data_IF_193955790604
#
_entry.id   IF_193955790604
#
_cell.length_a   1.000
_cell.length_b   1.000
_cell.length_c   1.000
_cell.angle_alpha   90.00
_cell.angle_beta   90.00
_cell.angle_gamma   90.00
#
_symmetry.space_group_name_H-M   'P 1'
#
loop_
_entity.id
_entity.type
_entity.pdbx_description
1 polymer ?
#
# COMPACT_ATOMS: atom_id res chain seq x y z
N UNK A 1 15.48 9.74 -24.75
CA UNK A 1 14.18 10.14 -25.37
C UNK A 1 12.82 8.99 -25.22
N UNK A 2 12.58 7.96 -24.69
CA UNK A 2 11.81 6.90 -24.39
C UNK A 2 11.14 7.15 -23.05
N UNK A 3 11.59 7.75 -22.12
CA UNK A 3 11.34 7.43 -20.45
C UNK A 3 10.45 9.19 -21.22
N UNK A 4 11.19 10.22 -21.52
CA UNK A 4 10.45 11.24 -21.48
C UNK A 4 8.90 11.46 -22.23
N UNK A 5 9.18 10.77 -23.09
CA UNK A 5 7.82 10.36 -23.89
C UNK A 5 6.68 9.59 -22.98
N UNK A 6 7.47 9.23 -22.04
CA UNK A 6 6.16 8.50 -21.21
C UNK A 6 6.14 7.08 -21.13
N UNK A 7 7.17 6.03 -22.47
CA UNK A 7 6.98 5.03 -22.90
C UNK A 7 8.18 4.02 -21.79
N UNK A 8 7.49 4.09 -20.74
CA UNK A 8 8.77 3.26 -19.76
C UNK A 8 9.08 1.96 -20.26
N UNK A 9 8.00 0.96 -21.04
CA UNK A 9 8.32 0.07 -20.84
C UNK A 9 9.61 -0.08 -21.96
N UNK A 10 9.68 0.52 -22.88
CA UNK A 10 10.84 0.53 -23.96
C UNK A 10 11.91 1.38 -23.55
N UNK A 11 12.04 2.34 -22.33
CA UNK A 11 12.75 3.36 -21.98
C UNK A 11 13.54 1.77 -21.21
N UNK A 12 12.41 1.08 -20.25
CA UNK A 12 13.24 0.23 -19.49
C UNK A 12 14.22 -1.02 -20.26
N UNK A 13 13.62 -1.69 -21.17
CA UNK A 13 14.39 -2.19 -22.22
C UNK A 13 15.30 -1.86 -23.10
N UNK A 14 15.53 -0.23 -22.97
CA UNK A 14 16.56 0.36 -24.03
C UNK A 14 17.64 0.34 -22.64
N UNK A 15 17.41 0.65 -21.78
CA UNK A 15 18.68 0.65 -20.43
C UNK A 15 18.96 -0.65 -20.26
N UNK A 16 17.92 -1.12 -20.58
CA UNK A 16 18.41 -2.85 -19.81
C UNK A 16 19.54 -3.17 -20.95
N UNK A 17 19.09 -3.54 -22.40
CA UNK A 17 19.86 -3.69 -23.06
C UNK A 17 21.48 -2.76 -23.14
N UNK A 18 21.50 -1.43 -23.13
CA UNK A 18 22.42 -1.00 -23.13
C UNK A 18 23.37 -1.27 -21.93
N UNK A 19 23.04 -1.63 -20.76
CA UNK A 19 23.53 -1.67 -19.05
C UNK A 19 24.27 -3.43 -19.07
N UNK A 20 23.39 -4.19 -20.41
CA UNK A 20 23.87 -5.52 -20.41
C UNK A 20 25.14 -5.38 -21.44
N UNK A 21 25.25 -4.70 -22.19
CA UNK A 21 26.32 -4.65 -22.98
C UNK A 21 27.32 -3.76 -22.87
N UNK A 22 27.47 -2.82 -21.97
CA UNK A 22 28.12 -1.80 -21.18
C UNK A 22 29.48 -3.01 -20.44
N UNK A 23 30.93 -2.18 -19.91
CA UNK A 23 31.24 -2.60 -19.63
C UNK A 23 31.55 -2.49 -18.15
N UNK A 24 31.55 -3.55 -17.38
CA UNK A 24 31.83 -3.75 -15.99
C UNK A 24 31.76 -2.29 -15.07
N UNK A 25 32.78 -1.51 -14.90
CA UNK A 25 32.89 -0.50 -14.11
C UNK A 25 31.62 0.71 -14.86
N UNK A 26 31.38 0.96 -16.03
CA UNK A 26 29.84 1.21 -16.43
C UNK A 26 28.91 1.21 -15.72
N UNK A 27 28.36 -0.36 -15.98
CA UNK A 27 27.39 -0.96 -15.13
C UNK A 27 27.83 -1.17 -14.34
N UNK A 28 28.65 -0.93 -13.33
CA UNK A 28 28.41 -1.11 -11.80
C UNK A 28 28.04 0.29 -11.08
N UNK A 29 28.68 1.42 -11.87
CA UNK A 29 28.27 2.55 -11.67
C UNK A 29 27.01 2.64 -11.81
N UNK A 30 26.40 2.92 -12.70
CA UNK A 30 24.86 3.17 -13.15
C UNK A 30 23.97 2.44 -12.41
N UNK A 31 24.59 0.88 -11.81
CA UNK A 31 23.22 0.20 -11.00
C UNK A 31 23.60 0.59 -9.08
N UNK A 32 24.62 1.69 -9.01
CA UNK A 32 25.01 1.99 -8.02
C UNK A 32 23.19 2.85 -6.74
N UNK A 33 23.02 2.27 -6.18
CA UNK A 33 21.87 2.77 -5.28
C UNK A 33 22.13 3.53 -4.17
N UNK A 34 23.58 3.52 -4.05
CA UNK A 34 23.85 4.47 -2.39
C UNK A 34 23.32 5.56 -2.48
N UNK A 35 23.20 6.14 -3.16
CA UNK A 35 22.70 7.77 -2.95
C UNK A 35 21.19 7.68 -2.87
N UNK A 36 20.52 6.58 -2.98
CA UNK A 36 19.02 6.70 -3.08
C UNK A 36 18.28 5.69 -1.49
N UNK A 37 19.39 4.95 -1.31
CA UNK A 37 19.14 4.23 0.78
C UNK A 37 18.98 4.70 1.33
N UNK A 38 18.34 4.44 2.23
CA UNK A 38 18.45 5.32 3.66
C UNK A 38 19.89 4.46 4.81
N UNK A 39 19.73 5.13 6.09
CA UNK A 39 20.67 4.44 6.59
C UNK A 39 20.84 3.03 6.95
N UNK A 40 19.40 2.37 6.90
CA UNK A 40 19.01 0.91 7.47
C UNK A 40 19.84 0.07 6.11
N UNK A 41 19.77 0.14 5.07
CA UNK A 41 20.59 -0.49 4.36
C UNK A 41 21.76 0.20 3.28
N UNK A 42 21.95 1.19 2.93
CA UNK A 42 23.20 1.76 2.60
C UNK A 42 24.58 0.85 3.26
N UNK A 43 24.74 0.79 4.28
CA UNK A 43 26.08 0.40 4.85
C UNK A 43 26.10 -1.46 4.08
N UNK A 44 24.94 -2.34 4.71
CA UNK A 44 25.21 -3.42 3.99
C UNK A 44 25.60 -3.16 2.43
N UNK A 45 24.60 -2.93 1.60
CA UNK A 45 24.67 -2.28 0.04
C UNK A 45 26.23 -2.28 -0.25
N UNK A 46 26.57 -1.08 0.91
CA UNK A 46 28.24 -0.88 0.31
C UNK A 46 29.23 -1.88 0.10
N UNK A 47 28.78 -2.69 1.09
CA UNK A 47 30.25 -3.97 1.70
C UNK A 47 29.48 -5.15 0.59
N UNK A 48 28.79 -4.98 -0.25
CA UNK A 48 28.34 -5.92 -1.35
C UNK A 48 29.10 -5.63 -2.93
N UNK A 49 29.90 -6.62 -3.80
CA UNK A 49 30.26 -6.19 -5.16
C UNK A 49 29.22 -6.20 -5.80
N UNK A 50 29.48 -6.05 -7.08
CA UNK A 50 28.53 -5.58 -8.36
C UNK A 50 27.50 -6.38 -8.69
N UNK A 51 27.48 -7.31 -8.70
CA UNK A 51 27.00 -8.66 -8.57
C UNK A 51 26.20 -9.34 -7.82
N UNK A 52 26.35 -8.81 -6.65
CA UNK A 52 25.54 -9.37 -5.42
C UNK A 52 24.88 -8.26 -5.34
N UNK A 53 24.87 -6.85 -5.36
CA UNK A 53 24.24 -5.69 -5.27
C UNK A 53 22.89 -5.33 -6.29
N UNK A 54 23.07 -6.71 -7.72
CA UNK A 54 21.94 -6.65 -8.81
C UNK A 54 20.72 -7.57 -8.18
N UNK A 55 20.59 -8.00 -7.18
CA UNK A 55 19.61 -8.62 -6.70
C UNK A 55 18.89 -8.11 -6.10
N UNK A 56 19.89 -7.18 -5.22
CA UNK A 56 19.17 -6.01 -4.29
C UNK A 56 18.35 -4.70 -5.09
N UNK A 57 19.34 -4.66 -6.11
CA UNK A 57 19.07 -3.62 -6.72
C UNK A 57 17.53 -4.31 -7.74
N UNK A 58 17.30 -5.47 -7.92
CA UNK A 58 15.92 -5.63 -8.54
C UNK A 58 14.86 -5.29 -7.24
N UNK A 59 15.12 -5.85 -6.49
CA UNK A 59 13.84 -6.00 -5.09
C UNK A 59 14.08 -4.37 -5.28
N UNK A 60 14.97 -3.30 -4.85
CA UNK A 60 14.50 -2.00 -4.14
C UNK A 60 13.69 -1.48 -5.76
N UNK A 61 13.84 -1.80 -7.36
CA UNK A 61 12.98 -1.33 -8.32
C UNK A 61 11.59 -2.16 -8.21
N UNK A 62 11.84 -3.45 -8.43
CA UNK A 62 10.25 -3.92 -7.94
C UNK A 62 9.64 -2.95 -7.15
N UNK A 63 10.04 -2.87 -5.20
CA UNK A 63 9.16 -2.33 -4.58
C UNK A 63 8.86 -0.18 -5.13
N UNK A 64 10.01 -0.11 -5.52
CA UNK A 64 9.55 1.35 -6.31
C UNK A 64 9.12 1.44 -7.24
N UNK A 65 8.75 0.52 -7.93
CA UNK A 65 7.25 0.95 -8.99
C UNK A 65 6.54 1.75 -8.38
N UNK A 66 6.15 2.80 -8.62
CA UNK A 66 5.01 3.58 -8.66
C UNK A 66 3.37 2.68 -8.55
N UNK A 67 3.24 2.43 -9.71
CA UNK A 67 2.16 1.59 -10.00
C UNK A 67 2.45 0.40 -10.94
N UNK A 68 1.84 -0.86 -10.58
CA UNK A 68 2.16 -2.17 -11.42
C UNK A 68 1.09 -1.84 -12.77
N UNK A 69 0.35 -1.05 -12.08
CA UNK A 69 -0.98 -0.71 -13.28
C UNK A 69 -0.12 -0.05 -14.55
N UNK A 70 0.72 1.03 -14.49
CA UNK A 70 1.63 1.25 -15.51
C UNK A 70 2.15 0.67 -16.45
N UNK A 71 2.56 0.42 -17.45
CA UNK A 71 3.78 -0.52 -18.18
C UNK A 71 4.89 -0.30 -18.00
N UNK A 72 5.35 -1.09 -17.26
CA UNK A 72 7.29 -0.31 -17.17
C UNK A 72 7.41 -0.14 -15.30
N UNK A 73 8.67 0.46 -15.43
CA UNK A 73 8.74 1.05 -14.03
C UNK A 73 9.83 2.22 -14.67
N UNK A 74 8.75 3.36 -14.09
CA UNK A 74 8.75 4.82 -14.23
C UNK A 74 9.97 4.73 -13.73
N UNK A 75 9.93 4.54 -12.19
CA UNK A 75 11.16 5.55 -10.81
C UNK A 75 12.05 4.75 -11.49
N UNK A 76 12.72 3.32 -11.94
CA UNK A 76 13.89 2.65 -12.29
C UNK A 76 14.27 3.48 -13.42
N UNK A 77 14.05 3.62 -14.57
CA UNK A 77 13.95 4.14 -16.02
C UNK A 77 14.63 5.66 -15.67
N UNK A 78 13.54 6.63 -14.31
CA UNK A 78 13.84 7.99 -14.44
C UNK A 78 15.06 7.96 -13.91
N UNK A 79 15.81 6.91 -12.80
CA UNK A 79 16.86 7.04 -12.65
C UNK A 79 17.79 6.90 -13.44
N UNK A 80 18.09 5.95 -14.46
CA UNK A 80 18.75 5.59 -15.67
C UNK A 80 18.63 6.90 -16.39
N UNK A 81 17.55 7.60 -16.34
CA UNK A 81 17.54 8.91 -17.31
C UNK A 81 18.11 9.94 -16.69
N UNK A 82 18.62 10.12 -15.55
CA UNK A 82 19.09 10.97 -15.08
C UNK A 82 20.96 10.80 -14.64
N UNK A 83 21.41 9.50 -14.66
CA UNK A 83 22.32 8.82 -14.80
C UNK A 83 22.72 9.27 -16.05
N UNK A 84 22.23 9.01 -17.03
CA UNK A 84 22.61 9.42 -18.16
C UNK A 84 22.74 10.84 -18.37
N UNK A 85 21.57 11.60 -18.00
CA UNK A 85 22.06 13.51 -17.98
C UNK A 85 23.05 13.89 -17.30
N UNK A 86 23.48 12.97 -15.78
CA UNK A 86 24.63 13.37 -14.87
C UNK A 86 25.92 13.25 -15.86
N UNK A 87 26.14 12.41 -17.05
CA UNK A 87 27.33 11.77 -17.60
C UNK A 87 27.36 13.05 -18.89
N UNK A 88 26.00 13.99 -19.31
CA UNK A 88 26.16 14.95 -20.17
C UNK A 88 26.49 15.79 -19.67
N UNK A 89 26.17 16.17 -18.57
CA UNK A 89 26.48 17.63 -17.68
C UNK A 89 27.71 17.56 -17.04
N UNK A 90 28.76 15.97 -17.07
CA UNK A 90 29.66 15.86 -16.14
C UNK A 90 30.87 17.13 -17.22
N UNK A 91 31.77 18.17 -16.52
CA UNK A 91 32.96 18.65 -17.45
C UNK A 91 32.27 19.64 -17.66
N UNK A 92 30.73 19.96 -17.46
CA UNK A 92 29.85 21.18 -17.93
C UNK A 92 29.73 22.50 -16.67
N UNK A 93 29.73 23.57 -16.61
CA UNK A 93 29.13 24.65 -15.92
C UNK A 93 27.45 24.76 -15.82
N UNK A 94 27.14 24.79 -14.51
CA UNK A 94 26.15 24.66 -13.89
C UNK A 94 25.44 26.32 -14.38
N UNK A 95 23.90 26.04 -14.10
CA UNK A 95 23.53 27.62 -14.09
C UNK A 95 24.05 28.72 -13.10
N UNK A 96 24.26 27.59 -11.90
CA UNK A 96 24.52 28.64 -10.54
C UNK A 96 25.93 29.25 -10.87
N UNK A 97 27.12 29.01 -12.30
CA UNK A 97 28.29 29.37 -12.15
C UNK A 97 29.52 28.64 -11.59
N UNK A 98 28.84 27.47 -11.27
CA UNK A 98 29.67 26.58 -10.49
C UNK A 98 30.19 25.63 -11.56
N UNK A 99 31.57 24.19 -11.38
CA UNK A 99 31.42 23.27 -12.04
C UNK A 99 30.76 22.37 -11.61
N UNK A 100 29.97 21.53 -12.58
CA UNK A 100 29.66 20.44 -12.11
C UNK A 100 30.73 18.82 -11.73
N UNK A 101 30.42 18.67 -10.30
CA UNK A 101 30.96 17.73 -9.51
C UNK A 101 29.95 16.59 -8.52
N UNK A 102 30.59 15.91 -7.92
CA UNK A 102 29.88 15.22 -7.34
C UNK A 102 28.41 15.14 -6.67
N UNK A 103 28.51 15.83 -5.95
CA UNK A 103 27.08 16.85 -5.23
C UNK A 103 26.09 17.26 -6.02
N UNK A 104 26.40 17.82 -7.85
CA UNK A 104 24.84 17.87 -8.56
C UNK A 104 25.09 16.62 -8.97
N UNK A 105 26.01 15.62 -8.80
CA UNK A 105 25.32 14.58 -9.63
C UNK A 105 24.29 13.91 -8.89
N UNK A 106 24.78 13.90 -7.28
CA UNK A 106 23.88 13.14 -6.16
C UNK A 106 22.29 14.07 -6.06
N UNK A 107 22.98 15.35 -6.58
CA UNK A 107 20.95 16.19 -6.35
C UNK A 107 20.42 15.65 -7.64
N UNK A 108 20.84 15.67 -8.88
CA UNK A 108 20.19 14.88 -10.17
C UNK A 108 19.84 13.93 -10.00
N UNK A 109 20.70 12.85 -9.20
CA UNK A 109 20.16 11.72 -9.39
C UNK A 109 18.56 11.12 -7.52
N UNK A 110 18.74 11.92 -7.13
CA UNK A 110 18.07 12.01 -6.26
C UNK A 110 16.50 13.02 -6.40
N UNK A 111 16.51 13.92 -6.93
CA UNK A 111 15.91 15.22 -7.28
C UNK A 111 15.57 15.59 -8.18
N UNK A 112 16.02 14.60 -9.45
CA UNK A 112 15.77 15.23 -10.84
C UNK A 112 16.70 16.36 -11.42
N UNK A 113 16.11 16.70 -12.43
CA UNK A 113 16.71 18.65 -13.23
C UNK A 113 15.13 19.13 -12.33
N UNK A 114 15.80 20.20 -11.78
CA UNK A 114 14.70 21.56 -11.42
C UNK A 114 13.82 21.90 -13.00
N UNK A 115 12.27 22.08 -12.05
CA UNK A 115 11.64 22.25 -13.35
C UNK A 115 11.77 23.91 -13.99
N UNK A 116 11.67 25.13 -12.66
CA UNK A 116 11.87 26.24 -12.87
C UNK A 116 13.31 26.68 -13.15
N UNK A 117 13.52 28.00 -13.26
CA UNK A 117 14.65 28.86 -12.89
C UNK A 117 14.32 30.19 -12.20
N UNK A 118 14.84 30.51 -11.45
CA UNK A 118 14.52 32.09 -11.25
C UNK A 118 16.36 32.56 -10.95
N UNK A 119 16.09 33.68 -11.81
CA UNK A 119 17.25 34.88 -11.43
C UNK A 119 17.11 35.95 -10.53
N UNK A 120 17.41 36.27 -9.41
CA UNK A 120 17.38 36.92 -8.62
C UNK A 120 18.63 38.18 -9.37
N UNK A 121 17.62 39.55 -9.23
CA UNK A 121 18.32 40.75 -10.02
C UNK A 121 19.69 41.26 -8.74
N UNK A 122 21.02 41.48 -9.12
CA UNK A 122 21.98 41.80 -8.47
C UNK A 122 21.58 43.18 -8.13
N UNK A 123 22.08 42.84 -6.34
CA UNK A 123 21.54 43.93 -5.50
C UNK A 123 23.27 44.51 -5.30
N UNK A 124 23.22 45.67 -5.86
CA UNK A 124 25.05 46.60 -5.47
C UNK A 124 26.13 46.16 -6.46
N UNK A 125 26.91 47.12 -6.20
CA UNK A 125 28.00 47.22 -6.89
C UNK A 125 29.01 45.64 -7.36
N UNK A 126 28.59 44.90 -6.60
CA UNK A 126 29.26 43.51 -7.00
C UNK A 126 28.58 42.37 -8.02
N UNK A 127 27.18 43.11 -8.52
CA UNK A 127 26.47 42.50 -9.83
C UNK A 127 26.67 41.08 -9.70
N UNK A 128 26.73 40.17 -8.56
CA UNK A 128 26.46 38.62 -8.95
C UNK A 128 24.89 38.61 -8.50
N UNK A 129 24.67 37.46 -10.15
CA UNK A 129 23.40 37.38 -10.18
C UNK A 129 23.13 35.67 -9.39
N UNK A 130 22.32 35.44 -8.27
CA UNK A 130 22.19 34.33 -7.90
C UNK A 130 21.15 33.43 -8.74
N UNK A 131 20.90 32.34 -9.35
CA UNK A 131 20.31 31.23 -9.68
C UNK A 131 19.60 30.28 -9.06
N UNK A 132 18.15 30.11 -8.98
CA UNK A 132 17.43 29.57 -7.82
C UNK A 132 17.17 28.47 -8.95
N UNK A 133 17.54 26.87 -8.75
CA UNK A 133 16.78 26.01 -9.33
C UNK A 133 15.41 25.41 -8.33
N UNK A 134 14.03 25.62 -8.98
CA UNK A 134 12.94 25.49 -8.00
C UNK A 134 12.44 24.12 -8.75
N UNK A 135 11.91 22.82 -7.73
CA UNK A 135 11.42 21.43 -7.69
C UNK A 135 9.97 21.56 -7.95
N UNK A 136 9.02 20.86 -8.08
CA UNK A 136 7.78 20.19 -8.07
C UNK A 136 7.97 20.20 -6.50
N UNK A 137 6.81 20.74 -5.97
CA UNK A 137 6.38 20.26 -3.95
C UNK A 137 6.12 19.06 -4.63
N UNK A 138 5.01 18.48 -5.33
CA UNK A 138 4.47 17.35 -5.81
C UNK A 138 5.28 15.98 -5.91
N UNK A 139 6.28 15.88 -5.74
CA UNK A 139 7.56 14.80 -6.00
C UNK A 139 7.19 13.77 -4.58
N UNK A 140 7.60 12.50 -5.12
CA UNK A 140 7.42 11.86 -3.48
C UNK A 140 8.49 10.82 -3.81
N UNK A 141 8.66 9.81 -2.49
CA UNK A 141 9.72 9.27 -2.27
C UNK A 141 9.17 7.89 -2.58
N UNK A 142 9.61 7.28 -3.98
CA UNK A 142 9.33 5.72 -4.08
C UNK A 142 9.73 4.64 -3.48
N UNK A 143 11.28 4.93 -3.27
CA UNK A 143 12.33 3.98 -3.08
C UNK A 143 12.20 3.48 -1.66
N UNK A 144 12.13 1.90 -1.08
CA UNK A 144 11.52 1.61 -0.15
C UNK A 144 12.67 1.70 1.37
N UNK A 145 11.97 2.26 2.12
CA UNK A 145 12.69 1.83 3.63
C UNK A 145 13.83 0.82 3.53
N UNK A 146 14.91 0.65 3.89
CA UNK A 146 15.70 -0.11 4.15
C UNK A 146 15.26 -1.77 4.51
N UNK A 147 14.85 -1.41 5.76
CA UNK A 147 14.47 -2.56 6.51
C UNK A 147 13.19 -2.87 6.20
N UNK A 148 12.12 -2.96 4.96
CA UNK A 148 11.51 -3.38 3.64
C UNK A 148 12.36 -4.51 2.76
N UNK A 149 13.79 -3.96 2.76
CA UNK A 149 14.62 -5.30 1.97
C UNK A 149 14.77 -6.20 2.56
N UNK A 150 15.54 -5.94 4.12
CA UNK A 150 15.88 -7.31 5.04
C UNK A 150 14.31 -8.45 5.10
N UNK A 151 13.36 -7.62 5.57
CA UNK A 151 12.38 -7.92 6.11
C UNK A 151 10.79 -7.75 5.07
N UNK A 152 10.65 -8.45 4.29
CA UNK A 152 9.30 -8.28 3.33
C UNK A 152 7.68 -8.24 4.51
N UNK A 153 7.64 -8.91 5.28
CA UNK A 153 6.65 -8.80 6.44
C UNK A 153 6.38 -7.57 6.85
N UNK A 154 7.06 -6.22 7.10
CA UNK A 154 6.85 -5.44 7.53
C UNK A 154 6.48 -4.35 6.99
N UNK A 155 6.14 -4.46 5.55
CA UNK A 155 5.61 -3.68 4.95
C UNK A 155 4.25 -3.96 4.90
N UNK A 156 3.22 -2.85 5.28
CA UNK A 156 1.72 -2.49 5.82
C UNK A 156 1.73 -2.53 7.52
N UNK A 157 2.80 -3.11 8.00
CA UNK A 157 2.87 -3.40 9.49
C UNK A 157 3.51 -1.64 10.12
N UNK A 158 4.43 -1.34 9.18
CA UNK A 158 4.37 -0.20 9.38
C UNK A 158 4.43 0.99 8.25
N UNK A 159 4.45 2.48 8.40
CA UNK A 159 4.38 3.40 7.62
C UNK A 159 5.27 3.02 6.88
N UNK A 160 4.77 3.11 5.12
CA UNK A 160 5.65 3.39 3.85
C UNK A 160 5.67 5.27 3.47
N UNK A 161 6.18 6.02 4.37
CA UNK A 161 6.20 7.50 3.96
C UNK A 161 6.77 7.52 2.64
N UNK A 162 5.40 8.08 1.65
CA UNK A 162 5.62 8.94 -0.04
C UNK A 162 6.64 10.24 0.28
N UNK A 163 6.84 10.61 1.73
CA UNK A 163 7.37 11.86 1.31
C UNK A 163 9.06 12.30 0.51
N UNK A 164 8.62 13.21 -0.17
CA UNK A 164 10.08 13.39 -0.89
C UNK A 164 11.45 13.70 -0.36
N UNK A 165 11.55 13.88 0.95
CA UNK A 165 12.69 14.16 1.90
C UNK A 165 14.16 13.39 1.61
N UNK A 166 14.08 12.58 0.90
CA UNK A 166 15.43 11.44 0.52
C UNK A 166 15.51 11.41 -0.72
N UNK A 167 14.57 11.67 -1.92
CA UNK A 167 14.66 11.56 -3.22
C UNK A 167 13.42 12.17 -3.12
N UNK A 168 12.88 12.87 -4.60
CA UNK A 168 11.93 13.43 -5.38
C UNK A 168 11.71 12.57 -6.72
N UNK A 169 10.57 12.10 -7.05
CA UNK A 169 9.78 11.86 -7.86
C UNK A 169 8.67 11.94 -8.25
N UNK A 170 7.96 12.65 -9.62
CA UNK A 170 6.50 12.63 -9.82
C UNK A 170 6.48 11.93 -11.02
N UNK A 171 5.58 10.65 -11.12
CA UNK A 171 5.11 10.42 -11.57
C UNK A 171 4.30 11.54 -12.99
N UNK A 172 4.91 11.04 -14.48
CA UNK A 172 4.35 12.44 -15.06
C UNK A 172 2.60 12.08 -15.56
N UNK A 173 1.83 10.91 -15.03
CA UNK A 173 0.67 10.67 -15.31
C UNK A 173 -0.27 10.86 -13.97
N UNK A 174 0.66 11.69 -12.65
CA UNK A 174 -0.01 11.74 -11.84
C UNK A 174 0.55 13.05 -10.85
N UNK A 175 -0.20 14.01 -10.78
CA UNK A 175 0.13 15.36 -10.38
C UNK A 175 -0.45 15.38 -8.77
N UNK A 176 -1.16 13.99 -8.38
CA UNK A 176 -1.04 14.10 -7.38
C UNK A 176 -0.93 12.75 -6.43
N UNK A 177 -0.24 11.86 -6.04
CA UNK A 177 0.17 10.91 -5.46
C UNK A 177 0.22 10.50 -4.00
N UNK A 178 -1.38 9.86 -3.43
CA UNK A 178 -1.34 9.26 -1.99
C UNK A 178 -1.26 7.94 -1.44
N UNK A 179 -1.37 7.75 -0.41
CA UNK A 179 -1.18 6.35 -0.05
C UNK A 179 -2.89 5.84 -0.25
N UNK A 180 -2.86 4.70 -0.62
CA UNK A 180 -4.52 4.31 -0.54
C UNK A 180 -5.37 3.41 0.91
N UNK A 181 -6.09 4.29 1.24
CA UNK A 181 -6.50 3.76 2.20
C UNK A 181 -7.89 2.91 2.08
N UNK A 182 -7.35 1.32 1.30
CA UNK A 182 -8.59 -0.06 1.08
C UNK A 182 -8.54 -0.87 2.24
N UNK A 183 -10.03 -1.08 2.15
CA UNK A 183 -10.24 -2.66 3.30
C UNK A 183 -9.90 -3.81 2.46
N UNK A 184 -9.03 -4.65 2.80
CA UNK A 184 -8.67 -5.98 2.54
C UNK A 184 -9.32 -7.29 3.45
N UNK A 185 -9.25 -8.07 2.89
CA UNK A 185 -9.66 -9.10 3.63
C UNK A 185 -9.89 -10.55 2.89
N UNK A 186 -9.18 -11.42 3.45
CA UNK A 186 -8.71 -12.81 3.28
C UNK A 186 -9.71 -14.05 3.62
N UNK A 187 -9.81 -14.35 2.51
CA UNK A 187 -11.20 -15.30 2.34
C UNK A 187 -9.69 -17.47 2.08
N UNK A 188 -9.45 -18.06 3.06
CA UNK A 188 -8.58 -19.11 2.53
C UNK A 188 -9.81 -19.91 1.77
N UNK A 189 -9.19 -21.18 1.01
CA UNK A 189 -9.91 -21.83 0.12
C UNK A 189 -8.46 -23.28 0.65
N UNK A 190 -8.63 -24.62 -0.05
CA UNK A 190 -7.96 -25.93 -0.11
C UNK A 190 -6.77 -25.02 -0.33
N UNK A 191 -6.08 -24.58 -1.59
CA UNK A 191 -4.99 -24.27 -2.41
C UNK A 191 -4.95 -23.14 -2.75
N UNK A 192 -5.90 -22.03 -2.23
CA UNK A 192 -5.89 -20.86 -2.41
C UNK A 192 -6.51 -19.99 -1.96
N UNK A 193 -6.32 -18.79 -1.94
CA UNK A 193 -7.28 -17.57 -0.75
C UNK A 193 -7.77 -16.62 -1.69
N UNK A 194 -8.94 -16.09 -1.20
CA UNK A 194 -9.90 -15.08 -2.03
C UNK A 194 -9.31 -14.00 -1.53
N UNK A 195 -8.80 -12.95 -2.03
CA UNK A 195 -8.79 -11.67 -1.39
C UNK A 195 -9.38 -10.98 -1.67
N UNK A 196 -10.37 -9.96 -1.04
CA UNK A 196 -11.08 -9.07 -1.74
C UNK A 196 -10.79 -7.92 -1.03
N UNK A 197 -11.11 -6.77 -1.74
CA UNK A 197 -10.25 -5.12 -1.56
C UNK A 197 -11.63 -4.20 -2.02
N UNK A 198 -11.75 -3.00 -1.27
CA UNK A 198 -12.80 -2.09 -1.38
C UNK A 198 -12.36 -0.44 -1.08
N UNK A 199 -12.05 -0.03 -1.95
CA UNK A 199 -11.64 1.38 -1.41
C UNK A 199 -12.94 2.70 -1.65
N UNK A 200 -12.81 3.73 -1.16
CA UNK A 200 -13.43 4.96 -2.06
C UNK A 200 -12.86 5.47 -3.12
N UNK A 201 -14.21 5.42 -4.51
CA UNK A 201 -12.96 6.30 -5.56
C UNK A 201 -13.70 7.83 -4.93
N UNK A 202 -13.06 8.80 -4.65
CA UNK A 202 -13.42 10.43 -4.05
C UNK A 202 -14.08 10.36 -5.46
N UNK A 203 -14.90 11.52 -5.39
CA UNK A 203 -15.88 12.30 -6.78
C UNK A 203 -14.50 13.05 -7.20
N UNK A 204 -15.01 13.14 -8.64
CA UNK A 204 -14.39 14.79 -9.11
C UNK A 204 -13.97 15.97 -8.72
N UNK A 205 -13.52 16.68 -8.09
CA UNK A 205 -13.83 18.32 -7.51
C UNK A 205 -14.68 18.72 -8.85
N UNK A 206 -14.34 18.19 -9.93
CA UNK A 206 -15.22 19.67 -11.05
C UNK A 206 -16.19 18.26 -11.49
N UNK A 207 -17.11 17.80 -11.33
CA UNK A 207 -18.13 16.37 -11.42
C UNK A 207 -19.44 17.68 -11.66
N UNK A 208 -19.54 18.87 -11.68
CA UNK A 208 -20.09 19.89 -12.60
C UNK A 208 -19.85 19.56 -14.51
N UNK A 209 -18.69 19.10 -14.67
CA UNK A 209 -18.35 19.19 -16.12
C UNK A 209 -18.81 17.45 -16.73
N UNK A 210 -18.64 17.61 -17.73
CA UNK A 210 -19.75 16.29 -18.64
C UNK A 210 -18.74 15.18 -19.08
N UNK A 211 -17.45 15.22 -18.50
CA UNK A 211 -16.53 13.92 -17.80
C UNK A 211 -16.03 13.54 -16.57
N UNK A 212 -16.61 12.54 -15.95
CA UNK A 212 -15.88 11.94 -14.57
C UNK A 212 -14.69 11.24 -14.61
N UNK A 213 -14.53 11.56 -16.12
CA UNK A 213 -12.43 10.70 -16.18
C UNK A 213 -12.96 9.55 -15.80
N UNK A 214 -12.15 8.93 -17.04
CA UNK A 214 -11.39 7.17 -16.68
C UNK A 214 -11.05 7.07 -15.52
N UNK A 215 -11.55 6.41 -14.92
CA UNK A 215 -10.97 5.68 -13.27
C UNK A 215 -10.36 4.24 -13.78
N UNK A 216 -9.39 4.24 -13.37
CA UNK A 216 -8.56 2.38 -13.64
C UNK A 216 -8.05 2.49 -12.52
N UNK A 217 -8.98 0.73 -11.88
CA UNK A 217 -8.28 0.22 -10.67
C UNK A 217 -8.00 -1.26 -10.98
N UNK A 218 -6.73 -1.55 -10.16
CA UNK A 218 -6.71 -3.10 -10.18
C UNK A 218 -5.81 -3.33 -8.74
N UNK A 219 -5.71 -4.73 -8.55
CA UNK A 219 -5.20 -5.30 -7.38
C UNK A 219 -4.03 -6.52 -8.27
N UNK A 220 -3.15 -5.96 -7.32
CA UNK A 220 -1.91 -7.18 -7.78
C UNK A 220 -1.65 -7.71 -6.69
N UNK A 221 -1.27 -9.20 -6.96
CA UNK A 221 -0.56 -10.04 -5.78
C UNK A 221 0.54 -10.70 -6.21
N UNK A 222 1.73 -11.01 -5.67
CA UNK A 222 3.13 -11.33 -6.51
C UNK A 222 3.97 -11.85 -4.91
N UNK A 223 4.51 -13.16 -5.37
CA UNK A 223 4.70 -14.58 -4.29
C UNK A 223 6.37 -14.03 -4.60
N UNK A 224 7.04 -13.37 -5.94
CA UNK A 224 8.54 -12.99 -6.03
C UNK A 224 8.32 -11.92 -7.30
N UNK A 225 9.59 -11.25 -7.57
CA UNK A 225 9.71 -10.05 -8.51
C UNK A 225 8.76 -10.64 -9.79
N UNK A 226 8.84 -11.81 -10.24
CA UNK A 226 8.26 -12.57 -11.90
C UNK A 226 7.39 -13.08 -11.51
N UNK A 227 6.26 -12.93 -10.59
CA UNK A 227 5.31 -13.32 -10.64
C UNK A 227 3.79 -12.46 -9.73
N UNK A 228 3.78 -11.60 -10.52
CA UNK A 228 2.36 -10.87 -10.74
C UNK A 228 1.16 -12.00 -11.68
N UNK A 229 0.08 -11.65 -10.23
CA UNK A 229 -1.23 -12.00 -10.68
C UNK A 229 -1.92 -10.72 -10.96
N UNK A 230 -2.44 -10.76 -11.78
CA UNK A 230 -3.52 -9.64 -12.28
C UNK A 230 -5.05 -9.65 -11.23
N UNK A 231 -5.43 -9.07 -10.17
CA UNK A 231 -6.70 -9.39 -9.96
C UNK A 231 -7.98 -8.28 -10.94
N UNK A 232 -8.64 -8.95 -11.19
CA UNK A 232 -9.71 -8.28 -12.10
C UNK A 232 -11.15 -7.39 -11.17
N UNK A 233 -11.51 -6.38 -11.77
CA UNK A 233 -12.32 -5.33 -11.18
C UNK A 233 -13.49 -5.38 -11.74
N UNK A 234 -14.43 -5.58 -10.56
CA UNK A 234 -15.93 -5.17 -11.04
C UNK A 234 -16.62 -4.07 -9.96
N UNK A 235 -16.16 -3.03 -10.90
CA UNK A 235 -16.68 -1.62 -10.06
C UNK A 235 -18.44 -1.89 -10.46
N UNK A 236 -19.42 -2.13 -9.63
CA UNK A 236 -20.75 -1.92 -9.61
C UNK A 236 -21.50 -0.44 -9.51
N UNK A 237 -20.84 0.40 -8.63
CA UNK A 237 -21.19 1.84 -8.74
C UNK A 237 -20.17 2.75 -8.69
N UNK A 238 -20.00 3.81 -9.33
CA UNK A 238 -19.24 5.00 -9.45
C UNK A 238 -18.34 5.27 -8.17
N UNK A 239 -18.57 5.15 -6.65
CA UNK A 239 -18.17 5.81 -5.48
C UNK A 239 -17.54 4.64 -4.65
N UNK A 240 -17.61 3.45 -5.04
CA UNK A 240 -16.69 2.29 -4.41
C UNK A 240 -16.13 1.51 -5.10
N UNK A 241 -14.75 0.96 -5.55
CA UNK A 241 -14.61 0.08 -6.51
C UNK A 241 -13.80 -1.09 -5.18
N UNK A 242 -14.61 -2.15 -6.52
CA UNK A 242 -14.66 -3.65 -5.18
C UNK A 242 -13.60 -3.92 -5.93
N UNK A 243 -13.05 -4.89 -5.39
CA UNK A 243 -11.76 -6.23 -6.16
C UNK A 243 -11.84 -7.34 -5.64
N UNK A 244 -11.62 -8.45 -6.37
CA UNK A 244 -11.62 -9.83 -6.16
C UNK A 244 -10.09 -10.37 -6.57
N UNK A 245 -9.56 -11.17 -5.84
CA UNK A 245 -8.51 -11.96 -6.08
C UNK A 245 -8.29 -13.15 -5.98
N UNK A 246 -7.94 -14.05 -6.85
CA UNK A 246 -7.59 -15.40 -6.11
C UNK A 246 -5.66 -15.34 -6.44
N UNK A 247 -5.66 -15.63 -5.34
CA UNK A 247 -4.10 -16.08 -5.23
C UNK A 247 -3.74 -17.15 -4.57
N UNK A 248 -2.32 -17.99 -5.05
CA UNK A 248 -2.04 -18.85 -3.92
C UNK A 248 -1.35 -18.55 -2.49
N UNK A 249 -2.31 -20.06 -1.67
CA UNK A 249 -2.05 -19.94 -0.72
C UNK A 249 -0.72 -19.99 0.26
N UNK A 250 0.30 -18.76 -0.24
CA UNK A 250 1.63 -18.66 0.32
C UNK A 250 1.80 -16.89 0.63
N UNK A 251 2.75 -16.55 0.98
CA UNK A 251 2.87 -15.34 1.59
C UNK A 251 3.54 -14.36 0.42
N UNK A 252 2.84 -13.40 0.24
CA UNK A 252 3.42 -12.28 -0.87
C UNK A 252 2.80 -11.12 -0.60
N UNK A 253 3.20 -9.84 -1.31
CA UNK A 253 2.99 -8.99 -1.41
C UNK A 253 1.30 -8.44 -2.96
N UNK A 254 0.25 -7.95 -1.56
CA UNK A 254 -0.37 -7.22 -2.32
C UNK A 254 -0.29 -6.04 -2.88
N UNK A 255 -0.62 -5.01 -3.63
CA UNK A 255 -0.64 -3.97 -4.10
C UNK A 255 -2.20 -3.64 -4.72
N UNK A 256 -2.68 -2.61 -4.19
CA UNK A 256 -4.08 -1.53 -4.54
C UNK A 256 -3.90 -0.90 -5.02
N UNK A 257 -4.21 -0.05 -6.22
CA UNK A 257 -3.65 0.73 -7.48
C UNK A 257 -5.08 1.02 -7.92
N UNK A 258 -4.53 2.38 -7.98
CA UNK A 258 -5.87 3.46 -9.08
C UNK A 258 -5.36 4.15 -9.21
N UNK A 259 -6.12 4.65 -10.76
CA UNK A 259 -5.15 5.70 -11.62
C UNK A 259 -6.05 6.61 -12.23
N UNK A 260 -6.64 7.89 -11.67
CA UNK A 260 -7.43 8.86 -12.35
C UNK A 260 -7.25 9.56 -13.69
N UNK A 261 -7.34 9.27 -14.91
CA UNK A 261 -7.45 10.19 -15.80
C UNK A 261 -8.78 11.16 -16.10
N UNK A 262 -8.43 12.88 -16.53
CA UNK A 262 -7.63 13.43 -17.01
C UNK A 262 -6.90 14.20 -15.36
N UNK A 263 -7.61 13.95 -14.59
CA UNK A 263 -7.12 14.82 -12.83
C UNK A 263 -5.93 14.23 -12.05
N UNK A 264 -5.14 13.23 -13.37
CA UNK A 264 -3.67 12.80 -12.94
C UNK A 264 -3.62 12.64 -11.26
N UNK A 265 -4.55 12.27 -10.99
CA UNK A 265 -4.28 11.61 -9.63
C UNK A 265 -4.40 9.73 -9.41
N UNK A 266 -3.12 9.55 -8.63
CA UNK A 266 -3.03 8.08 -8.63
C UNK A 266 -2.82 7.56 -6.95
N UNK A 267 -3.13 6.46 -6.36
CA UNK A 267 -3.08 6.04 -5.43
C UNK A 267 -2.87 4.59 -4.96
N UNK A 268 -2.19 4.31 -4.25
CA UNK A 268 -1.71 2.76 -4.06
C UNK A 268 -1.61 2.43 -2.30
N UNK A 269 -2.32 1.22 -2.20
CA UNK A 269 -1.85 0.64 -0.97
C UNK A 269 -0.78 -0.90 -1.07
N UNK A 270 0.60 -0.97 -0.15
CA UNK A 270 1.26 -2.21 -0.43
C UNK A 270 1.33 -2.74 1.09
N UNK A 271 0.99 -4.03 1.25
CA UNK A 271 1.50 -4.64 2.04
C UNK A 271 1.38 -5.90 1.80
N UNK A 272 2.31 -6.77 2.95
CA UNK A 272 2.48 -8.22 2.73
C UNK A 272 1.56 -9.08 3.76
N UNK A 273 0.46 -9.97 2.94
CA UNK A 273 -0.17 -10.93 3.28
C UNK A 273 0.46 -12.44 3.21
N UNK A 274 0.56 -12.57 4.70
CA UNK A 274 0.69 -14.03 5.51
C UNK A 274 0.21 -15.05 5.04
N UNK A 275 -0.23 -14.99 3.58
CA UNK A 275 -1.19 -16.65 3.24
C UNK A 275 -0.55 -17.89 3.43
N UNK A 276 -1.14 -19.13 4.07
CA UNK A 276 -0.26 -20.26 4.33
C UNK A 276 -0.05 -20.34 5.99
N UNK A 277 -0.01 -19.91 6.45
CA UNK A 277 0.29 -19.93 8.30
C UNK A 277 -1.17 -20.50 9.16
N UNK A 278 -1.77 -21.45 8.11
CA UNK A 278 -3.05 -21.90 8.99
C UNK A 278 -3.31 -23.42 8.88
N UNK A 279 -3.31 -23.95 10.26
CA UNK A 279 -3.47 -24.99 10.31
C UNK A 279 -4.44 -26.04 9.86
N UNK A 280 -4.95 -27.28 10.05
CA UNK A 280 -5.53 -28.07 9.79
C UNK A 280 -6.81 -27.80 11.45
N UNK A 281 -8.59 -28.09 10.94
CA UNK A 281 -9.01 -27.68 11.48
C UNK A 281 -9.56 -26.09 11.96
N UNK A 282 -10.60 -26.09 12.93
CA UNK A 282 -11.37 -24.47 13.32
C UNK A 282 -10.58 -23.66 12.80
N UNK A 283 -10.90 -22.57 11.81
CA UNK A 283 -10.71 -21.24 11.12
C UNK A 283 -11.35 -20.20 11.24
N UNK A 284 -10.92 -19.06 11.12
CA UNK A 284 -11.72 -18.44 10.81
C UNK A 284 -11.53 -16.75 9.85
N UNK A 285 -12.61 -16.85 8.40
CA UNK A 285 -11.59 -15.89 7.42
C UNK A 285 -10.66 -13.84 8.32
N UNK A 286 -10.66 -13.43 7.65
CA UNK A 286 -10.59 -11.98 8.09
C UNK A 286 -12.12 -11.56 8.36
N UNK A 287 -12.44 -10.57 8.95
CA UNK A 287 -13.74 -9.71 9.44
C UNK A 287 -13.72 -9.21 8.35
N UNK A 288 -14.90 -9.11 7.44
CA UNK A 288 -15.30 -8.01 6.41
C UNK A 288 -16.44 -7.32 6.74
N UNK A 289 -16.41 -5.37 6.60
CA UNK A 289 -16.74 -4.93 7.17
C UNK A 289 -17.60 -4.50 5.77
N UNK A 290 -19.43 -4.56 5.80
CA UNK A 290 -20.07 -4.27 4.84
C UNK A 290 -21.48 -3.31 4.83
N UNK A 291 -21.79 -2.56 4.23
CA UNK A 291 -23.05 -1.87 4.31
C UNK A 291 -23.91 -2.42 5.21
N UNK A 292 -24.60 -1.87 5.90
CA UNK A 292 -25.85 -2.38 6.66
C UNK A 292 -27.37 -2.09 6.23
N UNK A 293 -27.13 -2.77 5.42
CA UNK A 293 -28.48 -3.82 4.24
C UNK A 293 -29.35 -4.28 5.25
N UNK A 294 -30.94 -4.36 4.73
CA UNK A 294 -31.79 -5.12 5.21
C UNK A 294 -31.96 -6.59 5.76
N UNK A 295 -31.23 -6.89 4.75
CA UNK A 295 -31.07 -8.35 4.36
C UNK A 295 -29.33 -8.78 4.65
N UNK A 296 -29.23 -9.57 5.25
CA UNK A 296 -27.66 -9.75 5.69
C UNK A 296 -27.03 -11.09 4.94
N UNK A 297 -25.81 -11.24 4.30
CA UNK A 297 -25.31 -11.90 3.02
C UNK A 297 -24.74 -13.20 3.54
N UNK A 298 -25.66 -13.83 2.96
CA UNK A 298 -25.51 -15.35 3.05
C UNK A 298 -24.26 -16.34 2.91
N UNK A 299 -23.78 -15.46 1.76
CA UNK A 299 -22.46 -15.68 0.73
C UNK A 299 -21.08 -14.87 0.73
N UNK A 300 -20.21 -15.34 -0.03
CA UNK A 300 -19.04 -14.34 0.09
C UNK A 300 -19.45 -13.27 -0.64
N UNK A 301 -19.83 -13.76 -2.06
CA UNK A 301 -19.83 -12.93 -3.38
C UNK A 301 -21.15 -11.92 -3.03
N UNK A 302 -22.28 -12.20 -2.47
CA UNK A 302 -23.43 -11.30 -1.64
C UNK A 302 -22.19 -9.48 -0.89
N UNK A 303 -21.61 -10.24 -0.14
CA UNK A 303 -20.94 -9.71 1.30
C UNK A 303 -20.13 -8.89 0.44
N UNK A 304 -19.65 -9.08 -0.56
CA UNK A 304 -18.14 -8.61 -1.74
C UNK A 304 -18.81 -7.37 -2.34
N UNK A 305 -20.70 -7.80 -2.96
CA UNK A 305 -21.33 -6.45 -3.71
C UNK A 305 -21.65 -5.66 -2.49
N UNK A 306 -21.90 -6.14 -0.78
CA UNK A 306 -21.94 -4.55 0.09
C UNK A 306 -21.26 -4.38 0.60
N UNK A 307 -19.88 -4.86 0.26
CA UNK A 307 -18.49 -4.80 1.22
C UNK A 307 -18.59 -2.92 1.09
N UNK A 308 -18.01 -2.30 2.35
CA UNK A 308 -17.50 -0.70 2.53
C UNK A 308 -16.10 -0.64 2.17
N UNK A 309 -15.46 0.91 1.02
CA UNK A 309 -14.40 0.89 0.96
C UNK A 309 -13.75 1.59 2.42
N UNK A 310 -14.48 1.82 3.18
CA UNK A 310 -13.73 2.30 4.43
C UNK A 310 -14.26 1.85 6.02
N UNK A 311 -12.89 1.79 6.56
CA UNK A 311 -12.85 1.31 7.96
C UNK A 311 -13.74 2.39 8.90
N UNK A 312 -13.88 3.72 8.45
CA UNK A 312 -14.62 4.73 8.79
C UNK A 312 -15.88 4.25 8.86
N UNK A 313 -16.42 4.64 10.13
CA UNK A 313 -18.21 5.01 10.24
C UNK A 313 -18.70 6.00 10.74
N UNK A 314 -19.57 6.57 10.62
CA UNK A 314 -19.98 7.81 10.84
C UNK A 314 -20.25 7.76 12.71
N UNK A 315 -20.69 8.45 13.26
CA UNK A 315 -21.46 8.52 14.87
C UNK A 315 -22.87 7.77 14.49
N UNK A 316 -23.07 6.68 15.23
CA UNK A 316 -24.30 6.30 15.19
C UNK A 316 -24.45 5.18 14.39
N UNK A 317 -23.73 5.45 13.15
CA UNK A 317 -23.98 4.11 11.77
C UNK A 317 -24.02 2.88 12.38
N UNK A 318 -24.74 2.17 12.45
CA UNK A 318 -24.82 0.38 12.25
C UNK A 318 -23.05 -0.22 11.53
N UNK A 319 -22.75 -0.92 12.40
CA UNK A 319 -21.39 -1.80 12.05
C UNK A 319 -21.81 -3.12 11.94
N UNK A 320 -22.16 -3.26 10.38
CA UNK A 320 -22.28 -4.65 9.90
C UNK A 320 -20.59 -5.59 9.20
N UNK A 321 -20.95 -6.15 9.72
CA UNK A 321 -19.82 -7.77 9.61
C UNK A 321 -20.05 -8.82 8.91
N UNK A 322 -19.06 -9.47 7.57
CA UNK A 322 -19.30 -10.65 7.12
C UNK A 322 -18.04 -11.59 7.42
N UNK A 323 -18.25 -12.55 8.09
CA UNK A 323 -16.79 -13.81 8.18
C UNK A 323 -17.37 -15.24 7.76
N UNK A 324 -16.14 -15.95 6.77
CA UNK A 324 -16.14 -17.41 7.35
C UNK A 324 -15.58 -17.91 8.26
N UNK A 325 -16.72 -19.44 8.89
CA UNK A 325 -15.93 -20.65 9.79
C UNK A 325 -15.12 -21.73 8.93
N UNK A 326 -14.37 -21.84 8.85
CA UNK A 326 -13.47 -23.05 8.01
C UNK A 326 -13.99 -24.36 8.83
N UNK A 327 -13.77 -25.21 8.61
CA UNK A 327 -13.83 -26.77 9.21
C UNK A 327 -14.61 -26.81 10.36
N UNK A 328 -16.14 -26.07 10.65
CA UNK A 328 -16.75 -26.29 11.42
C UNK A 328 -17.34 -27.58 11.98
N UNK A 329 -17.60 -27.58 13.70
CA UNK A 329 -17.58 -29.04 14.41
C UNK A 329 -19.14 -29.57 13.94
N UNK A 330 -19.75 -30.55 13.58
CA UNK A 330 -20.79 -30.79 13.36
C UNK A 330 -22.08 -31.25 14.07
N UNK A 331 -22.77 -30.83 14.78
CA UNK A 331 -23.23 -31.22 15.63
C UNK A 331 -22.85 -31.04 17.08
N UNK A 332 -21.74 -29.98 17.31
CA UNK A 332 -21.65 -29.62 18.47
C UNK A 332 -22.32 -27.82 18.69
N UNK A 333 -22.79 -27.78 19.61
CA UNK A 333 -22.90 -26.14 19.80
C UNK A 333 -21.48 -25.65 20.18
N UNK A 334 -21.03 -24.45 19.40
CA UNK A 334 -20.38 -23.72 20.16
C UNK A 334 -19.93 -22.26 20.42
N UNK A 335 -19.39 -22.14 20.89
CA UNK A 335 -19.46 -20.85 21.62
C UNK A 335 -18.84 -19.48 20.24
N UNK A 336 -19.81 -18.28 19.88
CA UNK A 336 -19.45 -17.31 18.89
C UNK A 336 -19.58 -15.85 20.37
N UNK A 337 -18.10 -15.57 20.29
CA UNK A 337 -18.04 -14.46 20.75
C UNK A 337 -17.62 -12.84 20.01
N UNK A 338 -18.39 -11.72 20.13
CA UNK A 338 -18.15 -10.39 19.30
C UNK A 338 -17.74 -9.09 20.19
N UNK A 339 -17.11 -9.00 20.80
CA UNK A 339 -16.14 -7.98 21.41
C UNK A 339 -15.59 -6.77 20.45
N UNK A 340 -16.58 -5.46 21.25
CA UNK A 340 -15.86 -4.25 20.17
C UNK A 340 -14.86 -3.90 21.93
N UNK A 341 -13.90 -3.22 21.21
CA UNK A 341 -13.20 -2.71 22.59
C UNK A 341 -12.36 -1.47 21.72
N UNK A 342 -12.87 -0.45 22.43
CA UNK A 342 -11.78 1.29 22.39
C UNK A 342 -10.69 0.28 22.28
N UNK A 343 -9.53 1.29 20.98
CA UNK A 343 -8.32 1.34 21.17
C UNK A 343 -8.18 2.52 21.48
N UNK A 344 -6.93 2.65 22.31
CA UNK A 344 -6.14 4.23 23.00
C UNK A 344 -4.88 4.06 22.33
N UNK A 345 -5.25 5.19 21.43
CA UNK A 345 -3.93 5.42 20.72
C UNK A 345 -2.95 6.08 21.62
N UNK A 346 -2.19 5.30 21.88
CA UNK A 346 -0.85 5.59 22.62
C UNK A 346 -0.34 5.43 24.54
N UNK A 347 -0.81 4.33 24.22
CA UNK A 347 0.55 3.15 25.39
C UNK A 347 1.50 2.41 24.84
N UNK A 348 2.75 2.96 24.74
CA UNK A 348 3.60 2.53 24.03
C UNK A 348 4.08 0.76 24.95
N UNK A 349 4.17 -0.26 23.70
CA UNK A 349 5.12 -1.07 24.46
C UNK A 349 5.63 -1.16 25.66
N UNK A 350 5.00 -1.89 26.39
CA UNK A 350 5.82 -1.96 28.10
C UNK A 350 5.91 -0.77 29.06
N UNK A 351 4.63 -0.29 29.58
CA UNK A 351 4.98 -0.23 31.00
C UNK A 351 3.93 0.09 32.06
N UNK A 352 4.01 -1.02 33.54
CA UNK A 352 3.49 -0.10 34.47
C UNK A 352 1.85 -0.55 34.19
N UNK A 353 1.40 -1.74 35.21
CA UNK A 353 0.54 -1.70 36.12
C UNK A 353 0.72 -0.73 37.56
N UNK A 354 0.01 0.45 37.11
CA UNK A 354 -0.19 1.14 38.50
C UNK A 354 -0.97 2.30 38.37
N UNK A 355 -1.98 2.67 38.80
CA UNK A 355 -2.90 3.49 39.04
C UNK A 355 -3.95 2.79 38.15
N UNK A 356 -5.37 2.39 39.08
CA UNK A 356 -6.20 2.29 38.73
C UNK A 356 -7.48 3.40 39.07
N UNK A 357 -7.59 4.19 37.94
CA UNK A 357 -7.99 5.47 38.21
C UNK A 357 -8.20 5.51 36.24
N UNK A 358 -9.09 5.26 35.78
CA UNK A 358 -9.63 5.55 34.50
C UNK A 358 -10.78 4.42 34.11
N UNK A 359 -12.23 4.54 34.60
CA UNK A 359 -13.22 3.93 34.12
C UNK A 359 -13.34 3.26 32.83
N UNK A 360 -12.66 2.08 32.49
CA UNK A 360 -12.82 1.67 31.54
C UNK A 360 -14.18 1.43 30.63
N UNK A 361 -14.76 1.91 29.98
CA UNK A 361 -16.70 2.10 29.76
C UNK A 361 -16.27 0.13 29.44
N UNK A 362 -17.09 -0.92 29.53
CA UNK A 362 -16.94 -2.21 29.55
C UNK A 362 -17.08 -2.27 28.10
N UNK A 363 -16.41 -3.37 27.45
CA UNK A 363 -16.55 -3.43 26.40
C UNK A 363 -18.14 -4.16 25.57
N UNK A 364 -18.69 -3.85 24.61
CA UNK A 364 -19.47 -4.15 23.47
C UNK A 364 -19.39 -5.29 23.43
N UNK A 365 -20.14 -6.19 24.36
CA UNK A 365 -19.61 -8.12 24.12
C UNK A 365 -21.21 -8.83 24.06
N UNK A 366 -21.28 -9.37 22.55
CA UNK A 366 -21.80 -10.40 22.07
C UNK A 366 -21.50 -11.74 22.15
N UNK A 367 -22.69 -12.50 22.88
CA UNK A 367 -21.87 -14.08 22.61
C UNK A 367 -23.59 -14.56 22.21
N UNK A 368 -23.25 -15.86 21.64
CA UNK A 368 -23.97 -16.71 21.19
C UNK A 368 -23.65 -17.61 20.62
N UNK A 369 -24.64 -18.77 20.50
CA UNK A 369 -24.46 -20.18 20.57
C UNK A 369 -25.06 -20.55 18.90
N UNK A 370 -23.59 -21.29 18.64
CA UNK A 370 -23.80 -21.78 16.65
C UNK A 370 -23.87 -23.26 17.01
N UNK A 371 -24.53 -23.90 16.05
CA UNK A 371 -24.65 -25.49 15.44
C UNK A 371 -24.77 -25.13 14.33
N UNK A 372 -23.75 -26.09 13.49
CA UNK A 372 -24.29 -26.66 12.19
C UNK A 372 -24.97 -28.24 12.10
N UNK A 373 -25.96 -27.84 11.58
CA UNK A 373 -26.09 -29.59 11.04
C UNK A 373 -26.18 -30.77 10.51
N UNK A 374 -25.23 -30.04 9.49
CA UNK A 374 -24.69 -30.99 8.60
C UNK A 374 -22.83 -30.58 7.87
N UNK A 375 -22.35 -31.49 7.71
CA UNK A 375 -21.03 -31.31 7.50
C UNK A 375 -21.03 -29.95 6.07
N UNK A 376 -20.29 -29.33 6.10
CA UNK A 376 -20.01 -27.81 5.33
C UNK A 376 -18.38 -27.57 5.83
N UNK A 377 -18.03 -27.54 4.86
CA UNK A 377 -16.59 -27.13 4.27
C UNK A 377 -16.09 -25.42 5.09
N UNK A 378 -17.25 -24.63 4.88
CA UNK A 378 -17.60 -23.46 4.96
C UNK A 378 -18.99 -22.99 5.50
N UNK A 379 -19.02 -22.27 6.07
CA UNK A 379 -19.83 -21.58 7.09
C UNK A 379 -20.23 -20.50 7.40
N UNK A 380 -20.99 -19.17 6.44
CA UNK A 380 -21.07 -17.84 6.45
C UNK A 380 -21.45 -17.81 7.58
N UNK A 381 -20.94 -16.25 7.86
CA UNK A 381 -21.47 -15.30 9.33
C UNK A 381 -21.80 -13.93 8.86
N UNK A 382 -22.77 -13.45 9.27
CA UNK A 382 -23.12 -11.91 9.15
C UNK A 382 -23.65 -11.41 10.41
N UNK A 383 -23.75 -10.22 10.84
CA UNK A 383 -24.33 -9.80 12.13
C UNK A 383 -24.17 -7.81 11.52
N UNK A 384 -25.24 -7.87 12.33
CA UNK A 384 -25.44 -5.83 12.55
C UNK A 384 -25.35 -5.62 13.65
N UNK A 385 -24.04 -4.90 14.37
CA UNK A 385 -24.42 -3.69 15.56
C UNK A 385 -24.74 -2.15 15.62
N UNK A 386 -25.22 -2.38 16.68
CA UNK A 386 -25.12 -0.75 16.75
C UNK A 386 -24.80 -0.48 18.49
N UNK A 387 -23.73 0.45 17.83
CA UNK A 387 -23.25 0.72 19.04
C UNK A 387 -23.36 1.98 19.81
N UNK A 388 -22.96 1.81 21.45
CA UNK A 388 -23.56 2.87 22.19
C UNK A 388 -23.36 4.15 21.83
N UNK A 389 -24.13 5.33 21.40
CA UNK A 389 -23.85 6.65 21.46
C UNK A 389 -22.93 7.36 22.04
N UNK A 390 -21.91 8.60 21.09
CA UNK A 390 -20.84 9.21 21.91
C UNK A 390 -19.82 8.39 21.67
N UNK A 391 -19.35 7.46 20.79
CA UNK A 391 -18.37 6.52 21.32
C UNK A 391 -17.13 7.32 19.84
N UNK A 392 -16.19 8.23 19.77
CA UNK A 392 -15.31 8.55 18.83
C UNK A 392 -13.99 7.63 19.67
N UNK A 393 -13.30 7.63 18.04
CA UNK A 393 -11.73 7.34 18.44
C UNK A 393 -11.89 5.83 17.43
N UNK A 394 -10.97 5.18 17.60
CA UNK A 394 -10.04 3.43 16.80
C UNK A 394 -10.91 2.43 18.19
N UNK A 395 -11.74 1.84 17.14
CA UNK A 395 -12.01 0.15 18.04
C UNK A 395 -11.40 -0.77 17.17
N UNK A 396 -11.50 -2.35 18.17
CA UNK A 396 -10.85 -3.74 18.01
C UNK A 396 -12.25 -4.28 17.64
N UNK A 397 -12.79 -4.60 16.49
CA UNK A 397 -13.48 -5.97 16.54
C UNK A 397 -12.56 -7.10 16.77
N UNK A 398 -12.95 -8.18 17.78
CA UNK A 398 -12.46 -9.43 18.00
C UNK A 398 -13.49 -10.45 17.98
N UNK A 399 -13.64 -10.83 16.68
CA UNK A 399 -14.18 -12.55 16.73
C UNK A 399 -13.75 -13.83 17.49
N UNK A 400 -14.16 -14.51 18.10
CA UNK A 400 -13.96 -15.73 18.39
C UNK A 400 -15.28 -16.89 18.58
N UNK A 401 -14.62 -17.83 17.73
CA UNK A 401 -15.51 -19.26 17.68
C UNK A 401 -14.64 -20.10 18.19
N UNK A 402 -15.32 -20.64 19.84
CA UNK A 402 -14.70 -22.10 20.43
C UNK A 402 -15.60 -22.79 20.98
N UNK A 403 -14.99 -23.98 20.69
CA UNK A 403 -15.43 -25.50 21.01
C UNK A 403 -15.59 -26.19 22.10
N UNK A 404 -16.60 -27.08 22.35
CA UNK A 404 -16.17 -27.71 23.78
C UNK A 404 -14.81 -28.33 24.36
N UNK A 405 -14.03 -28.80 23.54
CA UNK A 405 -13.00 -28.97 23.56
C UNK A 405 -11.73 -28.64 23.17
N UNK A 406 -11.76 -27.26 23.23
CA UNK A 406 -10.97 -25.90 23.54
C UNK A 406 -10.56 -25.59 22.32
N UNK A 407 -10.40 -26.32 21.30
CA UNK A 407 -10.54 -25.47 20.03
C UNK A 407 -11.31 -24.35 19.83
N UNK A 408 -10.21 -22.78 19.54
CA UNK A 408 -10.73 -21.75 19.06
C UNK A 408 -10.06 -20.89 18.08
N UNK A 409 -10.43 -20.11 17.21
CA UNK A 409 -10.13 -19.33 15.79
C UNK A 409 -10.71 -17.93 16.11
N UNK A 410 -9.69 -16.82 16.68
CA UNK A 410 -9.46 -15.84 15.90
C UNK A 410 -9.92 -14.76 15.12
N UNK A 411 -10.66 -14.14 15.05
CA UNK A 411 -10.30 -12.80 13.72
C UNK A 411 -10.69 -11.37 14.38
N UNK A 412 -9.65 -10.64 13.83
CA UNK A 412 -9.73 -8.99 14.53
C UNK A 412 -9.63 -8.07 12.90
N UNK A 413 -10.73 -6.63 13.57
CA UNK A 413 -10.82 -5.96 12.48
C UNK A 413 -10.67 -4.69 13.24
N UNK A 414 -9.82 -3.61 13.26
CA UNK A 414 -10.08 -2.27 13.05
C UNK A 414 -11.34 -1.26 12.71
N UNK A 415 -11.87 -0.78 13.36
CA UNK A 415 -12.78 0.62 12.78
C UNK A 415 -12.78 1.54 13.37
N UNK A 416 -12.83 2.91 12.33
CA UNK A 416 -12.98 3.80 13.04
C UNK A 416 -13.92 4.58 13.51
N UNK A 417 -14.64 5.48 14.31
CA UNK A 417 -15.60 6.02 14.30
C UNK A 417 -15.25 8.10 14.70
N UNK A 418 -16.08 8.76 13.99
CA UNK A 418 -15.34 9.94 13.80
C UNK A 418 -17.04 10.41 13.50
N UNK A 419 -17.11 11.72 13.79
CA UNK A 419 -18.01 13.26 13.35
C UNK A 419 -17.53 13.31 12.03
N UNK A 420 -18.46 13.61 11.26
CA UNK A 420 -19.09 13.88 10.20
C UNK A 420 -17.88 15.09 9.65
#
# INVERSE_FOLDING_TARGET
MAHTLSDFSRADSAFGRALAQAPDDVRCGWTNLTVLLDADAVRSYRDLDCDARMAVNDRVWWLADPLWLTPGNERRTAHYARAAYARIFEGTAVPHGIPWRDDNTELLLRFGVPERWEQTRARGASGQRSVIGHRSSSGRSFVPPGRYLDSLPLIGAQPWPLDGRRESFQPPYARRFSELDAQIAVFPRDDHAVVVTAFPIAPHPDAGGTNPGRVETAAFFTVAQDSVLPGWSAAEDSSVARLVLITPLRPGILSVEMLRTPDSVAARSRLWLDLGSGGPGLALSDLLLIRSDSVLPAVLEHAVSAMRGSAAFARGESVSVFWEVYDPPVREPVSATLVVERRDRGFLRRAVEWLGLAGREPPVKLEWTVSWPARTAVAPGAITLELPPGQEGTFLLTLSIATSSGSMAVSQREITIRDE
#
